data_IF_044794170334
#
_entry.id   IF_044794170334
#
_cell.length_a   1.000
_cell.length_b   1.000
_cell.length_c   1.000
_cell.angle_alpha   90.00
_cell.angle_beta   90.00
_cell.angle_gamma   90.00
#
_symmetry.space_group_name_H-M   'P 1'
#
loop_
_entity.id
_entity.type
_entity.pdbx_description
1 polymer ?
#
# COMPACT_ATOMS: atom_id res chain seq x y z
N UNK A 1 -15.58 19.47 22.95
CA UNK A 1 -14.58 18.34 22.40
C UNK A 1 -13.54 19.59 22.82
N UNK A 2 -12.23 19.23 23.26
CA UNK A 2 -11.35 20.37 23.00
C UNK A 2 -10.44 20.12 21.98
N UNK A 3 -10.55 19.27 21.21
CA UNK A 3 -9.91 18.94 19.91
C UNK A 3 -11.15 19.77 18.99
N UNK A 4 -10.31 20.45 18.07
CA UNK A 4 -11.58 20.96 17.15
C UNK A 4 -11.24 20.87 16.09
N UNK A 5 -9.71 20.28 15.48
CA UNK A 5 -9.15 19.98 14.72
C UNK A 5 -8.02 18.49 14.52
N UNK A 6 -7.18 18.20 13.35
CA UNK A 6 -6.23 16.98 13.40
C UNK A 6 -5.88 16.94 12.15
N UNK A 7 -4.65 16.62 12.07
CA UNK A 7 -3.55 16.20 10.65
C UNK A 7 -3.14 14.77 10.76
N UNK A 8 -4.18 14.20 10.08
CA UNK A 8 -3.38 12.60 10.09
C UNK A 8 -2.46 12.68 8.86
N UNK A 9 -1.56 13.06 8.85
CA UNK A 9 -0.25 12.37 7.75
C UNK A 9 0.43 11.23 8.09
N UNK A 10 0.85 10.55 6.95
CA UNK A 10 1.25 9.16 6.42
C UNK A 10 1.02 8.05 7.31
N UNK A 11 -0.43 8.18 8.12
CA UNK A 11 -0.68 7.24 8.87
C UNK A 11 -1.04 5.85 8.36
N UNK A 12 -0.54 4.67 8.83
CA UNK A 12 -1.61 3.70 8.97
C UNK A 12 -2.62 3.48 9.31
N UNK A 13 -3.78 2.52 8.48
CA UNK A 13 -5.44 2.51 8.84
C UNK A 13 -5.75 1.07 9.31
N UNK A 14 -4.79 0.27 8.93
CA UNK A 14 -4.64 -0.87 8.71
C UNK A 14 -3.66 -1.50 9.69
N UNK A 15 -3.33 -1.71 10.83
CA UNK A 15 -1.73 -1.96 10.75
C UNK A 15 -1.25 -3.71 10.79
N UNK A 16 -2.16 -4.49 10.63
CA UNK A 16 -1.79 -5.30 10.03
C UNK A 16 -2.11 -5.69 8.55
N UNK A 17 -2.65 -5.02 7.97
CA UNK A 17 -2.35 -5.09 6.32
C UNK A 17 -1.85 -4.16 5.89
N UNK A 18 -1.17 -3.28 6.36
CA UNK A 18 -0.30 -2.24 5.86
C UNK A 18 0.47 -1.39 7.42
N UNK A 19 1.49 -1.31 7.82
CA UNK A 19 2.63 -1.89 6.80
C UNK A 19 3.20 -3.14 7.27
N UNK A 20 2.56 -3.59 8.25
CA UNK A 20 3.35 -4.94 9.56
C UNK A 20 3.29 -6.20 8.75
N UNK A 21 1.59 -6.72 8.24
CA UNK A 21 1.27 -7.94 7.43
C UNK A 21 0.95 -7.62 5.81
N UNK A 22 1.57 -6.90 5.10
CA UNK A 22 0.84 -6.47 3.80
C UNK A 22 0.52 -7.90 2.95
N UNK A 23 -0.59 -8.13 2.52
CA UNK A 23 -1.06 -9.43 1.83
C UNK A 23 -1.54 -10.87 2.50
N UNK A 24 -1.15 -10.26 4.20
CA UNK A 24 -1.02 -11.66 5.04
C UNK A 24 1.13 -12.31 4.84
N UNK A 25 1.36 -11.15 4.32
CA UNK A 25 2.76 -11.66 4.70
C UNK A 25 3.68 -10.85 5.98
N UNK A 26 4.86 -11.53 6.13
CA UNK A 26 5.27 -10.52 7.12
C UNK A 26 6.51 -9.81 6.35
N UNK A 27 6.37 -8.78 6.75
CA UNK A 27 7.13 -7.67 6.46
C UNK A 27 8.55 -7.42 6.92
N UNK A 28 8.89 -8.24 7.76
CA UNK A 28 10.27 -8.13 8.49
C UNK A 28 11.58 -7.12 8.49
N UNK A 29 11.87 -7.06 6.97
CA UNK A 29 12.69 -6.31 6.70
C UNK A 29 12.66 -4.86 7.36
N UNK A 30 10.76 -4.34 7.17
CA UNK A 30 10.70 -3.17 7.87
C UNK A 30 10.44 -2.93 9.60
N UNK A 31 9.63 -4.11 9.69
CA UNK A 31 9.26 -4.33 10.93
C UNK A 31 10.28 -4.48 12.01
N UNK A 32 11.71 -5.25 11.92
CA UNK A 32 12.88 -5.21 12.75
C UNK A 32 13.43 -3.78 12.51
N UNK A 33 13.85 -2.72 11.56
CA UNK A 33 13.78 -1.72 11.94
C UNK A 33 12.93 -0.55 12.78
N UNK A 34 11.73 -0.79 12.38
CA UNK A 34 11.09 0.03 12.97
C UNK A 34 11.19 -0.24 14.49
N UNK A 35 10.95 -1.62 14.85
CA UNK A 35 11.21 -2.59 16.30
C UNK A 35 12.06 -1.94 17.26
N UNK A 36 13.63 -2.22 15.93
CA UNK A 36 15.32 -1.53 16.85
C UNK A 36 14.75 0.06 17.32
N UNK A 37 14.09 0.60 16.14
CA UNK A 37 14.44 2.08 16.96
C UNK A 37 13.44 2.19 18.00
N UNK A 38 11.74 1.80 18.24
CA UNK A 38 11.12 2.12 19.77
C UNK A 38 11.92 1.03 20.54
N UNK A 39 12.45 0.14 20.68
CA UNK A 39 13.02 -0.30 21.88
C UNK A 39 14.51 0.22 22.36
N UNK A 40 15.37 1.31 21.62
CA UNK A 40 16.30 2.17 21.50
C UNK A 40 15.48 3.55 22.56
N UNK A 41 13.82 3.54 21.72
CA UNK A 41 13.34 4.66 22.29
C UNK A 41 13.02 4.54 24.40
N UNK A 42 12.69 2.91 23.99
CA UNK A 42 11.91 2.67 25.75
C UNK A 42 12.80 2.68 26.66
N UNK A 43 14.23 2.43 26.49
CA UNK A 43 15.87 2.62 26.75
C UNK A 43 16.32 3.54 26.68
N UNK A 44 15.86 4.46 26.29
CA UNK A 44 16.40 6.01 26.07
C UNK A 44 17.98 5.98 25.66
N UNK A 45 18.01 5.25 24.84
CA UNK A 45 19.39 4.77 23.97
C UNK A 45 20.12 5.69 23.45
N UNK A 46 20.33 7.06 24.00
CA UNK A 46 20.76 7.77 23.26
C UNK A 46 22.12 7.39 21.68
N UNK A 47 22.92 6.33 21.93
CA UNK A 47 23.96 6.01 21.68
C UNK A 47 23.45 5.60 19.99
N UNK A 48 22.14 5.54 19.93
CA UNK A 48 21.44 5.06 18.44
C UNK A 48 19.94 6.14 18.30
N UNK A 49 19.78 6.43 19.12
CA UNK A 49 18.89 7.78 18.52
C UNK A 49 19.94 8.99 18.48
N UNK A 50 21.23 9.18 19.23
CA UNK A 50 22.08 10.68 18.88
C UNK A 50 20.97 11.61 19.39
N UNK A 51 20.14 11.01 20.95
CA UNK A 51 19.44 12.03 21.67
C UNK A 51 18.49 11.12 22.75
N UNK A 52 18.50 11.91 23.99
CA UNK A 52 17.90 11.25 25.04
C UNK A 52 16.27 11.63 25.28
N UNK A 53 15.60 11.11 26.00
CA UNK A 53 14.60 11.58 26.71
C UNK A 53 14.82 12.78 27.57
N UNK A 54 14.07 13.69 27.47
CA UNK A 54 13.87 14.64 28.39
C UNK A 54 12.94 14.86 29.10
N UNK A 55 13.47 15.02 30.82
CA UNK A 55 12.55 14.81 31.57
C UNK A 55 11.69 16.07 31.70
N UNK A 56 10.44 15.84 32.44
CA UNK A 56 9.60 16.77 32.34
C UNK A 56 9.90 17.81 33.57
N UNK A 57 9.51 19.24 33.95
CA UNK A 57 9.86 20.06 34.45
C UNK A 57 9.72 20.06 36.16
N UNK A 58 8.80 19.19 36.16
CA UNK A 58 8.60 18.70 37.31
C UNK A 58 9.63 17.40 38.28
N UNK A 59 10.41 16.95 37.48
CA UNK A 59 11.19 15.58 37.40
C UNK A 59 12.37 16.08 38.09
N UNK A 60 12.47 16.51 38.74
CA UNK A 60 13.59 17.65 39.55
C UNK A 60 15.27 16.41 39.96
N UNK A 61 14.30 15.52 40.23
CA UNK A 61 15.30 14.38 40.48
C UNK A 61 15.32 13.11 39.93
N UNK A 62 14.73 13.26 38.77
CA UNK A 62 14.52 11.96 37.47
C UNK A 62 13.65 10.94 38.20
N UNK A 63 12.94 11.00 39.15
CA UNK A 63 12.54 9.57 39.68
C UNK A 63 10.92 9.28 38.42
N UNK A 64 10.92 10.23 38.16
CA UNK A 64 9.58 10.25 36.81
C UNK A 64 10.24 9.21 35.94
N UNK A 65 11.41 9.57 35.22
CA UNK A 65 12.19 9.10 34.17
C UNK A 65 12.47 7.71 34.10
N UNK A 66 12.88 7.71 35.55
CA UNK A 66 13.48 6.19 36.37
C UNK A 66 12.51 5.32 35.99
N UNK A 67 11.25 5.80 36.41
CA UNK A 67 10.12 4.92 36.85
C UNK A 67 9.77 5.06 35.20
N UNK A 68 9.36 5.28 34.25
CA UNK A 68 9.05 5.58 32.88
C UNK A 68 9.69 4.47 31.80
N UNK A 69 11.11 4.30 32.09
CA UNK A 69 12.20 3.33 31.76
C UNK A 69 11.93 2.20 32.72
N UNK A 70 11.63 2.13 33.91
CA UNK A 70 11.87 0.54 34.14
C UNK A 70 9.91 0.40 33.46
N UNK A 71 9.00 1.22 33.57
CA UNK A 71 8.02 0.72 32.97
C UNK A 71 7.49 0.05 31.57
N UNK A 72 8.71 0.61 30.67
CA UNK A 72 8.95 0.79 29.66
C UNK A 72 9.49 -0.51 29.10
N UNK A 73 10.27 -1.38 30.30
CA UNK A 73 11.02 -3.02 30.09
C UNK A 73 9.67 -4.03 30.10
N UNK A 74 8.65 -3.36 29.69
CA UNK A 74 7.63 -4.54 29.96
C UNK A 74 6.45 -4.40 28.49
N UNK A 75 6.90 -3.15 27.53
CA UNK A 75 6.67 -2.96 26.28
C UNK A 75 6.99 -4.71 25.54
N UNK A 76 6.09 -4.61 24.79
CA UNK A 76 6.21 -5.76 23.67
C UNK A 76 7.18 -5.47 22.60
N UNK A 77 8.02 -6.71 21.88
CA UNK A 77 8.95 -6.11 20.94
C UNK A 77 8.53 -6.32 19.56
N UNK A 78 7.96 -5.06 19.18
CA UNK A 78 6.97 -5.17 17.93
C UNK A 78 6.97 -5.86 16.80
N UNK A 79 8.47 -6.54 16.51
CA UNK A 79 9.10 -7.70 15.79
C UNK A 79 8.62 -9.08 15.86
N UNK A 80 9.05 -9.19 17.22
CA UNK A 80 8.98 -10.68 17.53
C UNK A 80 7.44 -10.95 17.72
N UNK A 81 7.17 -10.25 18.13
CA UNK A 81 5.32 -10.12 18.82
C UNK A 81 4.58 -9.95 17.43
N UNK A 82 4.54 -9.38 16.66
CA UNK A 82 3.90 -8.95 15.19
C UNK A 82 4.33 -10.57 14.01
N UNK A 83 5.52 -10.96 14.38
CA UNK A 83 6.08 -11.86 13.43
C UNK A 83 5.22 -13.24 14.07
N UNK A 84 4.84 -13.39 15.52
CA UNK A 84 4.18 -14.32 15.86
C UNK A 84 2.90 -14.26 15.80
N UNK A 85 2.33 -13.32 15.52
CA UNK A 85 0.72 -12.78 15.67
C UNK A 85 0.63 -13.21 14.13
N UNK A 86 0.17 -14.39 13.75
CA UNK A 86 0.17 -14.35 12.08
C UNK A 86 -1.11 -14.13 11.80
N UNK A 87 -1.87 -14.34 12.54
CA UNK A 87 -3.91 -13.67 11.88
C UNK A 87 -4.09 -12.68 12.63
N UNK A 88 -5.00 -12.06 12.03
CA UNK A 88 -5.88 -10.59 12.57
C UNK A 88 -6.05 -10.72 13.87
N UNK A 89 -6.52 -11.45 14.07
CA UNK A 89 -7.13 -11.57 15.33
C UNK A 89 -5.91 -12.46 16.43
N UNK A 90 -5.12 -12.49 16.12
CA UNK A 90 -3.76 -13.08 17.12
C UNK A 90 -3.40 -12.26 17.86
N UNK A 91 -3.26 -11.78 19.25
CA UNK A 91 -2.96 -11.27 20.60
C UNK A 91 -1.12 -10.40 20.04
N UNK A 92 -1.08 -9.76 20.05
CA UNK A 92 0.80 -9.36 20.01
C UNK A 92 1.17 -9.12 21.12
N UNK A 93 0.12 -9.22 22.63
CA UNK A 93 0.64 -9.17 23.88
C UNK A 93 -0.31 -8.34 24.77
N UNK A 94 -0.06 -8.40 26.31
CA UNK A 94 -1.50 -8.38 27.41
C UNK A 94 -2.09 -7.40 26.87
N UNK A 95 -2.95 -7.39 26.55
CA UNK A 95 -4.45 -6.51 25.96
C UNK A 95 -4.16 -5.87 24.78
N UNK A 96 -3.28 -5.99 24.00
CA UNK A 96 -3.35 -5.73 22.45
C UNK A 96 -3.32 -6.69 21.42
N UNK A 97 -4.30 -6.57 20.17
CA UNK A 97 -4.45 -7.26 19.09
C UNK A 97 -4.56 -6.27 18.09
N UNK A 98 -3.64 -6.58 16.84
CA UNK A 98 -3.81 -6.03 15.55
C UNK A 98 -5.37 -4.88 15.44
N UNK A 99 -6.26 -5.69 16.07
CA UNK A 99 -7.71 -4.70 15.85
C UNK A 99 -7.66 -3.57 16.85
N UNK A 100 -6.93 -3.87 17.81
CA UNK A 100 -6.94 -2.42 18.96
C UNK A 100 -6.36 -1.62 19.00
N UNK A 101 -5.29 -1.82 18.02
CA UNK A 101 -4.22 -0.73 17.54
C UNK A 101 -4.59 -0.05 15.96
N UNK A 102 -5.31 -0.55 15.28
CA UNK A 102 -6.18 -0.33 13.68
C UNK A 102 -7.16 1.10 14.11
N UNK A 103 -7.04 2.40 13.58
CA UNK A 103 -7.87 2.98 13.12
C UNK A 103 -9.40 2.63 12.65
N UNK A 104 -9.19 1.64 11.61
CA UNK A 104 -10.54 1.18 11.12
C UNK A 104 -11.21 0.68 12.06
N UNK A 105 -10.90 0.56 13.27
CA UNK A 105 -11.76 -0.03 14.33
C UNK A 105 -12.24 0.59 14.81
N UNK A 106 -12.14 2.17 14.76
CA UNK A 106 -12.74 2.88 15.66
C UNK A 106 -13.45 4.15 15.01
N UNK A 107 -14.06 3.39 14.04
CA UNK A 107 -15.50 4.59 12.78
C UNK A 107 -16.30 5.22 13.75
N UNK A 108 -17.18 4.48 15.13
CA UNK A 108 -17.90 5.02 15.34
C UNK A 108 -17.39 6.02 16.34
N UNK A 109 -16.68 6.13 16.93
CA UNK A 109 -15.35 6.92 17.63
C UNK A 109 -15.28 8.27 17.07
N UNK A 110 -14.39 8.28 16.07
CA UNK A 110 -13.96 9.02 15.33
C UNK A 110 -15.15 9.85 14.53
N UNK A 111 -16.70 8.92 14.03
CA UNK A 111 -17.43 9.66 13.57
C UNK A 111 -18.54 10.70 13.91
N UNK A 112 -18.26 10.06 15.95
CA UNK A 112 -18.89 10.79 16.94
C UNK A 112 -17.95 12.17 17.18
N UNK A 113 -16.95 12.44 17.05
CA UNK A 113 -16.33 13.53 17.51
C UNK A 113 -16.31 14.78 15.97
N UNK A 114 -16.73 14.10 14.93
CA UNK A 114 -16.88 15.46 14.13
C UNK A 114 -15.77 16.24 13.66
N UNK A 115 -14.72 15.79 14.18
CA UNK A 115 -13.73 16.75 14.23
C UNK A 115 -13.27 16.77 12.48
N UNK A 116 -12.48 18.07 12.31
CA UNK A 116 -12.23 18.07 10.72
C UNK A 116 -10.69 18.01 10.78
N UNK A 117 -10.31 17.55 9.70
CA UNK A 117 -9.19 16.61 9.12
C UNK A 117 -8.79 17.11 8.12
N UNK A 118 -7.12 17.61 7.82
CA UNK A 118 -6.01 18.20 6.60
C UNK A 118 -5.60 17.08 6.73
N UNK A 119 -6.03 15.78 5.51
CA UNK A 119 -4.92 14.32 5.83
C UNK A 119 -3.84 14.82 4.94
N UNK A 120 -2.60 13.95 4.99
CA UNK A 120 -1.58 14.18 4.34
C UNK A 120 -0.97 12.44 3.86
N UNK A 121 -1.20 12.06 2.81
CA UNK A 121 -0.81 10.79 1.95
C UNK A 121 -0.08 11.10 0.63
N UNK A 122 0.92 9.94 0.55
CA UNK A 122 1.31 9.77 -0.82
C UNK A 122 1.12 7.72 -1.44
N UNK A 123 1.22 7.93 -2.49
CA UNK A 123 0.96 6.87 -3.41
C UNK A 123 1.71 5.72 -3.22
N UNK A 124 2.94 6.02 -3.32
CA UNK A 124 4.41 5.15 -2.53
C UNK A 124 4.56 4.92 -1.15
N UNK A 125 3.66 5.02 -0.52
CA UNK A 125 3.97 4.80 1.31
C UNK A 125 3.46 3.76 1.51
N UNK A 126 3.78 2.81 1.62
CA UNK A 126 3.23 1.25 2.22
C UNK A 126 1.89 1.46 1.28
N UNK A 127 0.67 0.90 2.46
CA UNK A 127 -0.69 1.00 1.94
C UNK A 127 -1.55 2.28 2.60
N UNK A 128 -0.57 3.49 2.88
CA UNK A 128 -1.34 4.72 3.41
C UNK A 128 -2.39 5.36 3.07
N UNK A 129 -1.88 5.38 1.77
CA UNK A 129 -3.24 6.08 0.83
C UNK A 129 -4.45 5.36 0.61
N UNK A 130 -4.13 4.05 0.76
CA UNK A 130 -5.45 2.63 1.16
C UNK A 130 -6.89 2.99 1.68
N UNK A 131 -5.52 2.84 3.23
CA UNK A 131 -6.52 3.65 4.28
C UNK A 131 -7.02 5.02 4.93
N UNK A 132 -6.23 5.80 4.01
CA UNK A 132 -6.78 7.53 3.68
C UNK A 132 -8.07 7.07 2.90
N UNK A 133 -8.13 6.91 1.49
CA UNK A 133 -9.35 6.90 0.54
C UNK A 133 -10.12 5.71 0.92
N UNK A 134 -9.93 4.78 2.13
CA UNK A 134 -11.12 4.07 2.51
C UNK A 134 -11.90 5.05 3.52
N UNK A 135 -11.19 5.50 4.59
CA UNK A 135 -11.85 6.69 5.58
C UNK A 135 -12.62 7.95 4.90
N UNK A 136 -11.96 8.59 3.84
CA UNK A 136 -12.10 9.43 3.06
C UNK A 136 -14.12 9.40 2.17
N UNK A 137 -13.96 7.87 1.91
CA UNK A 137 -15.17 7.76 0.80
C UNK A 137 -16.12 7.11 2.78
N UNK A 138 -15.68 6.28 3.26
CA UNK A 138 -16.12 5.74 4.59
C UNK A 138 -16.95 6.52 5.85
N UNK A 139 -16.22 7.70 6.49
CA UNK A 139 -16.20 7.83 7.86
C UNK A 139 -16.65 9.73 7.39
N UNK A 140 -18.10 9.84 8.33
CA UNK A 140 -18.53 10.96 7.67
C UNK A 140 -17.89 12.59 8.45
N UNK A 141 -16.46 12.08 8.76
CA UNK A 141 -15.80 13.56 9.55
C UNK A 141 -15.50 14.29 8.11
N UNK A 142 -15.38 15.32 8.16
CA UNK A 142 -14.90 16.64 7.44
C UNK A 142 -13.65 16.43 7.09
N UNK A 143 -12.97 16.16 5.85
CA UNK A 143 -11.77 16.05 5.13
C UNK A 143 -11.16 17.08 4.24
N UNK A 144 -10.32 16.85 3.99
CA UNK A 144 -9.70 17.80 3.11
C UNK A 144 -7.92 16.32 2.96
N UNK A 145 -7.82 16.23 2.00
CA UNK A 145 -6.90 14.85 1.58
C UNK A 145 -6.29 15.50 0.56
N UNK A 146 -4.61 15.42 0.86
CA UNK A 146 -4.00 15.53 -0.14
C UNK A 146 -2.83 14.41 -0.19
N UNK A 147 -3.10 13.99 -1.78
CA UNK A 147 -2.44 12.60 -1.72
C UNK A 147 -1.27 13.07 -2.76
N UNK A 148 -0.08 12.46 -2.72
CA UNK A 148 1.45 12.93 -2.79
C UNK A 148 1.99 11.82 -3.62
N UNK A 149 2.73 12.29 -4.81
CA UNK A 149 3.69 11.18 -5.57
C UNK A 149 5.02 11.30 -4.62
N UNK A 150 5.01 11.04 -3.66
CA UNK A 150 6.16 10.98 -2.50
C UNK A 150 6.20 9.86 -1.75
N UNK A 151 7.38 10.32 -0.97
CA UNK A 151 7.99 8.65 0.11
C UNK A 151 6.81 9.17 1.46
N UNK A 152 7.48 8.23 2.35
CA UNK A 152 7.43 8.23 4.08
C UNK A 152 6.91 10.17 4.18
N UNK A 153 6.31 10.85 5.47
CA UNK A 153 6.51 11.65 5.58
C UNK A 153 6.52 13.07 4.89
N UNK A 154 6.42 12.90 3.50
CA UNK A 154 6.12 14.04 2.37
C UNK A 154 7.59 14.21 2.06
N UNK A 155 8.81 13.87 2.26
CA UNK A 155 9.95 14.65 2.44
C UNK A 155 10.81 14.36 1.33
N UNK A 156 10.21 13.58 0.28
CA UNK A 156 10.65 13.42 -1.29
C UNK A 156 9.42 13.27 -2.09
N UNK A 157 9.89 13.59 -3.46
CA UNK A 157 9.37 12.90 -4.70
C UNK A 157 9.58 11.18 -4.98
N UNK A 158 8.48 10.66 -5.37
CA UNK A 158 9.03 9.42 -5.91
C UNK A 158 8.44 8.63 -6.96
N UNK A 159 7.79 9.57 -8.20
CA UNK A 159 7.45 9.21 -8.88
C UNK A 159 8.32 8.53 -10.21
N UNK A 160 8.19 7.16 -10.54
CA UNK A 160 8.80 6.73 -11.82
C UNK A 160 9.23 7.37 -12.75
N UNK A 161 8.25 8.36 -13.57
CA UNK A 161 8.33 8.87 -14.31
C UNK A 161 9.34 9.99 -14.27
N UNK A 162 10.12 10.60 -13.21
CA UNK A 162 11.03 11.86 -12.93
C UNK A 162 12.07 11.39 -11.77
N UNK A 163 11.63 10.63 -11.37
CA UNK A 163 12.77 10.15 -10.22
C UNK A 163 13.56 8.13 -10.72
N UNK A 164 14.93 8.59 -10.73
CA UNK A 164 15.72 7.70 -11.00
C UNK A 164 16.26 7.15 -10.00
N UNK A 165 17.49 7.83 -9.99
CA UNK A 165 18.69 7.14 -8.86
C UNK A 165 18.74 7.81 -7.20
N UNK A 166 18.53 9.23 -7.89
CA UNK A 166 18.33 10.05 -6.79
C UNK A 166 17.10 10.70 -6.17
N UNK A 167 17.06 10.86 -4.77
CA UNK A 167 15.49 11.56 -4.16
C UNK A 167 15.24 13.21 -4.98
N UNK A 168 14.40 13.33 -5.41
CA UNK A 168 13.95 15.00 -5.91
C UNK A 168 13.28 15.44 -4.45
N UNK A 169 13.14 16.67 -4.48
CA UNK A 169 12.54 17.31 -3.09
C UNK A 169 11.10 17.00 -3.36
N UNK A 170 9.97 16.97 -2.72
CA UNK A 170 8.52 16.79 -2.40
C UNK A 170 8.07 17.80 -3.04
N UNK A 171 6.89 17.25 -4.18
CA UNK A 171 6.05 18.29 -4.00
C UNK A 171 4.33 17.78 -4.13
N UNK A 172 4.08 18.99 -3.31
CA UNK A 172 4.40 20.59 -2.97
C UNK A 172 5.31 20.50 -1.74
N UNK A 173 6.28 21.44 -1.57
CA UNK A 173 7.77 21.18 -0.84
C UNK A 173 7.22 21.32 0.41
N UNK A 174 8.20 21.06 1.62
CA UNK A 174 7.83 21.09 3.08
C UNK A 174 7.48 22.30 3.79
N UNK A 175 8.04 23.65 3.09
CA UNK A 175 7.54 24.84 3.34
C UNK A 175 5.66 24.90 2.95
N UNK A 176 5.67 24.46 1.86
CA UNK A 176 4.51 24.71 1.14
C UNK A 176 3.43 23.93 2.17
N UNK A 177 3.89 22.20 2.44
CA UNK A 177 3.24 21.41 3.39
C UNK A 177 3.00 22.04 4.74
N UNK A 178 3.95 22.80 5.34
CA UNK A 178 3.28 23.46 6.83
C UNK A 178 2.71 24.75 6.76
N UNK A 179 2.66 25.45 5.32
CA UNK A 179 1.96 26.29 5.51
C UNK A 179 0.62 25.83 5.44
N UNK A 180 0.15 25.03 4.73
CA UNK A 180 -1.31 24.22 4.57
C UNK A 180 -1.45 23.95 6.11
N UNK A 181 -1.00 23.17 6.76
CA UNK A 181 -0.93 22.98 8.10
C UNK A 181 -1.87 23.98 8.76
N UNK A 182 -0.91 24.97 9.01
CA UNK A 182 -0.60 26.29 9.28
C UNK A 182 -2.23 27.08 8.66
N UNK A 183 -2.69 27.07 7.47
CA UNK A 183 -3.60 27.37 7.16
C UNK A 183 -4.61 26.74 8.01
N UNK A 184 -4.61 25.41 7.97
CA UNK A 184 -5.81 24.79 8.23
C UNK A 184 -6.15 25.36 9.99
N UNK A 185 -4.99 25.30 10.70
CA UNK A 185 -5.06 25.16 12.01
C UNK A 185 -5.74 26.36 12.89
N UNK A 186 -5.02 27.37 11.38
CA UNK A 186 -5.60 29.23 11.91
C UNK A 186 -7.34 29.63 11.43
N UNK A 187 -7.95 28.57 10.15
CA UNK A 187 -9.06 28.41 10.00
C UNK A 187 -9.72 27.86 11.32
N UNK A 188 -9.22 26.66 12.08
CA UNK A 188 -10.50 25.56 13.06
C UNK A 188 -10.22 25.71 14.23
N UNK A 189 -8.79 26.49 15.02
CA UNK A 189 -8.59 26.93 16.09
C UNK A 189 -8.56 28.19 16.46
N UNK A 190 -8.19 29.37 15.64
CA UNK A 190 -8.71 30.49 15.36
C UNK A 190 -9.99 31.39 14.74
N UNK A 191 -10.39 30.39 13.95
CA UNK A 191 -11.88 30.95 13.67
C UNK A 191 -11.76 31.82 12.61
N UNK A 192 -10.86 32.14 12.10
CA UNK A 192 -10.62 32.63 11.06
C UNK A 192 -10.49 32.22 9.76
N UNK A 193 -11.65 33.66 8.48
CA UNK A 193 -11.75 32.68 7.36
C UNK A 193 -10.41 32.37 6.32
N UNK A 194 -9.98 31.58 5.86
CA UNK A 194 -8.94 31.55 5.02
C UNK A 194 -8.97 31.13 3.71
N UNK A 195 -7.97 30.37 2.84
CA UNK A 195 -7.92 29.53 1.87
C UNK A 195 -8.46 28.41 1.94
N UNK A 196 -8.24 27.31 3.31
CA UNK A 196 -8.30 26.35 3.47
C UNK A 196 -10.08 26.16 3.44
N UNK A 197 -11.35 26.94 3.08
CA UNK A 197 -12.46 26.49 3.31
C UNK A 197 -12.54 26.60 1.65
N UNK A 198 -11.98 27.18 0.56
CA UNK A 198 -12.40 27.16 -0.79
C UNK A 198 -11.23 25.39 -1.24
N UNK A 199 -10.05 24.87 -0.27
CA UNK A 199 -9.27 23.03 -0.70
C UNK A 199 -10.62 22.63 -0.99
N UNK A 200 -9.98 21.65 -2.22
CA UNK A 200 -11.26 20.86 -2.55
C UNK A 200 -11.45 19.34 -1.57
N UNK A 201 -12.10 18.52 -1.40
CA UNK A 201 -12.45 17.31 -0.69
C UNK A 201 -10.79 16.49 -0.31
N UNK A 202 -10.31 16.35 -1.88
CA UNK A 202 -9.29 15.89 -2.70
C UNK A 202 -8.64 16.03 -3.54
N UNK A 203 -7.35 16.75 -3.31
CA UNK A 203 -6.29 16.73 -4.26
C UNK A 203 -5.30 15.44 -4.44
N UNK A 204 -5.23 15.00 -5.75
CA UNK A 204 -4.35 13.92 -5.52
C UNK A 204 -3.42 14.05 -7.05
N UNK A 205 -1.97 13.39 -7.13
CA UNK A 205 -1.01 13.74 -7.80
C UNK A 205 -1.62 12.84 -8.53
N UNK A 206 -1.11 12.78 -10.19
CA UNK A 206 -1.84 12.04 -11.36
C UNK A 206 -0.18 11.51 -11.84
N UNK A 207 -0.03 10.54 -11.34
CA UNK A 207 1.30 9.86 -12.42
C UNK A 207 1.66 9.81 -13.43
N UNK A 208 2.68 10.39 -14.24
CA UNK A 208 2.61 10.29 -15.79
C UNK A 208 2.27 11.67 -16.37
N UNK A 209 1.24 11.61 -15.70
CA UNK A 209 1.25 13.69 -16.05
C UNK A 209 1.61 14.33 -15.23
N UNK A 210 2.15 13.84 -13.95
CA UNK A 210 2.81 14.81 -13.15
C UNK A 210 2.45 16.13 -12.90
N UNK A 211 0.96 15.83 -12.22
CA UNK A 211 -0.04 17.13 -12.05
C UNK A 211 -0.95 16.67 -11.03
N UNK A 212 -1.12 17.53 -10.33
CA UNK A 212 -2.41 17.47 -9.38
C UNK A 212 -3.99 17.60 -9.90
N UNK A 213 -4.80 16.90 -9.44
CA UNK A 213 -5.79 16.79 -9.46
C UNK A 213 -6.80 16.88 -8.73
N UNK A 214 -8.29 17.53 -9.10
CA UNK A 214 -9.20 17.44 -7.53
C UNK A 214 -10.37 16.95 -8.06
N UNK A 215 -10.95 16.78 -6.90
CA UNK A 215 -12.26 15.98 -6.79
C UNK A 215 -12.83 15.56 -5.62
N UNK A 216 -14.17 15.98 -5.46
CA UNK A 216 -14.97 15.54 -3.99
C UNK A 216 -16.02 13.83 -3.98
N UNK A 217 -15.07 13.45 -4.72
CA UNK A 217 -15.24 11.60 -4.72
C UNK A 217 -14.19 10.60 -5.05
N UNK A 218 -14.36 9.46 -4.50
CA UNK A 218 -13.09 8.66 -4.98
C UNK A 218 -13.79 7.49 -5.20
N UNK A 219 -13.32 6.52 -6.06
CA UNK A 219 -12.77 7.17 -7.63
C UNK A 219 -13.34 8.13 -8.24
N UNK A 220 -12.64 8.83 -8.93
CA UNK A 220 -13.09 9.89 -9.57
C UNK A 220 -14.46 9.30 -10.36
N UNK A 221 -15.16 10.77 -10.52
CA UNK A 221 -16.59 10.44 -11.80
C UNK A 221 -16.07 9.63 -13.03
N UNK A 222 -17.09 8.91 -14.00
CA UNK A 222 -16.88 8.29 -14.86
C UNK A 222 -15.53 7.01 -14.74
N UNK A 223 -14.94 6.82 -13.73
CA UNK A 223 -14.34 5.85 -13.21
C UNK A 223 -15.09 3.95 -13.49
N UNK A 224 -14.38 3.26 -14.50
CA UNK A 224 -15.42 2.30 -14.15
C UNK A 224 -13.98 1.09 -14.59
N UNK A 225 -14.55 -0.27 -14.44
CA UNK A 225 -13.42 -1.33 -14.11
C UNK A 225 -13.44 -1.84 -15.79
N UNK A 226 -12.32 -2.23 -16.38
CA UNK A 226 -11.96 -2.97 -17.80
C UNK A 226 -10.86 -3.79 -17.35
N UNK A 227 -11.49 -4.56 -18.10
CA UNK A 227 -10.81 -6.17 -18.11
C UNK A 227 -9.90 -6.56 -18.91
N UNK A 228 -8.98 -6.94 -18.72
CA UNK A 228 -7.28 -7.15 -19.02
C UNK A 228 -6.92 -8.17 -18.85
N UNK A 229 -7.51 -9.25 -19.97
CA UNK A 229 -7.27 -10.76 -19.89
C UNK A 229 -5.59 -11.03 -20.40
N UNK A 230 -5.26 -12.49 -19.71
CA UNK A 230 -4.14 -12.83 -19.55
C UNK A 230 -4.15 -14.44 -20.78
N UNK A 231 -3.17 -13.88 -21.39
CA UNK A 231 -3.14 -14.66 -22.95
C UNK A 231 -1.92 -15.40 -22.65
N UNK A 232 -2.09 -16.71 -22.75
CA UNK A 232 -0.96 -18.04 -22.86
C UNK A 232 0.37 -17.13 -23.50
N UNK A 233 1.65 -17.37 -22.98
CA UNK A 233 2.92 -16.99 -23.89
C UNK A 233 3.19 -15.15 -23.30
N UNK A 234 2.78 -14.57 -22.42
CA UNK A 234 2.99 -13.50 -21.71
C UNK A 234 1.96 -12.09 -22.50
N UNK A 235 1.00 -12.54 -22.75
CA UNK A 235 0.31 -11.24 -23.60
C UNK A 235 -1.05 -10.90 -22.41
N UNK A 236 -1.16 -10.03 -22.70
CA UNK A 236 -2.51 -9.41 -22.17
C UNK A 236 -3.13 -8.25 -22.86
N UNK A 237 -4.82 -8.75 -23.26
CA UNK A 237 -5.31 -7.55 -24.10
C UNK A 237 -7.07 -7.84 -23.25
N UNK A 238 -7.59 -6.71 -23.77
CA UNK A 238 -8.54 -6.39 -23.57
C UNK A 238 -9.96 -7.18 -23.67
N UNK A 239 -9.82 -7.18 -25.05
CA UNK A 239 -10.56 -8.33 -25.88
C UNK A 239 -10.18 -10.18 -25.47
N UNK A 240 -11.36 -10.66 -24.89
CA UNK A 240 -11.32 -12.07 -24.15
C UNK A 240 -10.49 -13.13 -25.38
N UNK A 241 -10.91 -12.90 -26.67
CA UNK A 241 -10.67 -14.02 -27.90
C UNK A 241 -9.32 -13.40 -28.33
N UNK A 242 -8.96 -12.63 -28.29
CA UNK A 242 -7.48 -12.29 -28.32
C UNK A 242 -6.39 -12.95 -27.02
N UNK A 243 -6.99 -13.02 -25.96
CA UNK A 243 -6.30 -14.01 -25.20
C UNK A 243 -5.82 -15.74 -25.22
N UNK A 244 -4.85 -15.80 -25.87
CA UNK A 244 -4.71 -17.52 -25.80
C UNK A 244 -4.91 -18.44 -24.83
N UNK A 245 -5.54 -19.15 -24.98
CA UNK A 245 -6.23 -19.99 -24.13
C UNK A 245 -4.73 -21.38 -24.11
N UNK A 246 -4.64 -21.56 -22.15
CA UNK A 246 -3.57 -22.04 -21.91
C UNK A 246 -3.21 -22.09 -20.50
N UNK A 247 -2.09 -22.75 -20.07
CA UNK A 247 -1.61 -22.62 -18.52
C UNK A 247 0.03 -21.92 -18.88
N UNK A 248 0.22 -21.01 -17.96
CA UNK A 248 1.51 -21.14 -18.00
C UNK A 248 2.01 -21.01 -16.59
N UNK A 249 3.29 -21.30 -16.62
CA UNK A 249 4.03 -22.15 -14.72
C UNK A 249 5.09 -21.27 -14.59
N UNK A 250 4.95 -20.56 -13.43
CA UNK A 250 5.86 -19.59 -12.78
C UNK A 250 6.77 -20.13 -11.66
N UNK A 251 7.82 -21.06 -11.51
CA UNK A 251 8.88 -21.45 -10.49
C UNK A 251 9.32 -20.62 -9.81
N UNK A 252 8.84 -20.81 -8.56
CA UNK A 252 9.19 -19.25 -7.75
C UNK A 252 10.64 -19.36 -7.14
N UNK A 253 10.71 -18.49 -7.77
CA UNK A 253 12.76 -17.58 -7.53
C UNK A 253 12.39 -17.01 -5.93
N UNK A 254 12.78 -17.54 -5.36
CA UNK A 254 13.18 -16.89 -3.60
C UNK A 254 14.24 -15.95 -4.07
N UNK A 255 14.73 -15.43 -4.65
CA UNK A 255 15.82 -14.46 -4.92
C UNK A 255 15.15 -13.49 -5.21
N UNK A 256 13.62 -13.25 -6.17
CA UNK A 256 13.34 -11.86 -6.22
C UNK A 256 13.39 -10.88 -5.39
N UNK A 257 13.62 -9.82 -5.51
CA UNK A 257 13.64 -8.51 -4.79
C UNK A 257 13.64 -7.42 -5.75
N UNK A 258 12.62 -6.55 -4.80
CA UNK A 258 12.40 -5.57 -5.06
C UNK A 258 13.03 -3.93 -4.73
N UNK A 259 14.52 -4.86 -4.17
CA UNK A 259 15.48 -3.76 -3.24
C UNK A 259 14.72 -3.14 -1.94
N UNK A 260 15.57 -2.17 -1.43
CA UNK A 260 14.89 -1.76 -0.24
C UNK A 260 14.59 -0.16 -0.33
N UNK A 261 14.84 0.23 -1.83
CA UNK A 261 14.20 1.57 -2.36
C UNK A 261 13.31 1.47 -2.64
N UNK A 262 12.10 1.23 -2.06
CA UNK A 262 10.62 0.97 -2.54
C UNK A 262 9.67 1.34 -1.69
N UNK A 263 8.30 1.32 -1.60
CA UNK A 263 7.25 1.55 -0.63
C UNK A 263 7.32 1.20 0.90
N UNK A 264 7.66 -0.10 1.09
CA UNK A 264 7.98 -0.58 2.33
C UNK A 264 8.96 -0.14 3.25
N UNK A 265 10.11 -0.06 2.72
CA UNK A 265 11.08 0.49 3.67
C UNK A 265 10.96 2.73 3.99
N UNK A 266 10.39 2.75 2.84
CA UNK A 266 9.73 4.15 2.82
C UNK A 266 9.50 4.95 4.16
N UNK A 267 8.62 4.03 5.24
CA UNK A 267 8.08 4.44 6.71
C UNK A 267 9.77 4.24 7.54
N UNK A 268 11.12 3.72 7.33
CA UNK A 268 11.91 3.82 7.77
C UNK A 268 12.96 4.72 7.24
N UNK A 269 13.00 5.55 6.35
CA UNK A 269 13.56 7.02 6.13
C UNK A 269 14.23 6.36 4.84
N UNK A 270 13.97 5.06 4.09
CA UNK A 270 15.00 4.84 2.98
C UNK A 270 14.02 5.57 1.61
N UNK A 271 15.11 6.21 0.92
CA UNK A 271 14.57 6.75 -0.15
C UNK A 271 13.75 5.79 -1.26
N UNK A 272 12.69 6.44 -2.24
CA UNK A 272 12.16 5.86 -2.87
C UNK A 272 12.83 5.85 -4.80
N UNK A 273 13.76 5.09 -5.16
CA UNK A 273 14.24 5.24 -6.26
C UNK A 273 14.56 3.94 -6.76
N UNK A 274 15.13 4.23 -8.19
CA UNK A 274 15.43 2.89 -8.91
C UNK A 274 14.14 2.41 -9.44
N UNK A 275 12.66 2.89 -9.72
CA UNK A 275 11.92 2.28 -10.23
C UNK A 275 10.95 2.49 -11.37
N UNK A 276 11.81 3.75 -12.09
CA UNK A 276 11.54 3.60 -13.38
C UNK A 276 12.40 2.50 -14.49
N UNK A 277 12.90 1.90 -13.80
CA UNK A 277 13.48 0.70 -14.59
C UNK A 277 13.74 -0.28 -14.23
N UNK A 278 12.39 -1.18 -13.95
CA UNK A 278 12.62 -2.80 -13.21
C UNK A 278 12.71 -4.15 -14.23
N UNK A 279 13.09 -3.68 -15.27
CA UNK A 279 13.60 -4.31 -16.16
C UNK A 279 14.64 -5.79 -15.56
N UNK A 280 15.30 -5.65 -15.16
CA UNK A 280 15.85 -7.02 -14.60
C UNK A 280 15.27 -8.04 -13.61
N UNK A 281 14.21 -7.61 -12.52
CA UNK A 281 13.67 -7.49 -11.89
C UNK A 281 12.87 -8.47 -12.49
N UNK A 282 12.00 -7.69 -13.58
CA UNK A 282 10.88 -7.98 -14.46
C UNK A 282 11.30 -9.48 -15.22
N UNK A 283 12.27 -9.92 -15.26
CA UNK A 283 13.07 -10.75 -16.14
C UNK A 283 13.64 -12.17 -15.12
N UNK A 284 12.90 -11.96 -13.97
CA UNK A 284 12.75 -13.31 -12.78
C UNK A 284 11.43 -13.45 -12.67
N UNK A 285 10.46 -13.01 -12.88
CA UNK A 285 9.40 -12.88 -12.97
C UNK A 285 8.00 -13.64 -14.07
N UNK A 286 7.16 -13.95 -13.79
CA UNK A 286 5.91 -14.48 -14.84
C UNK A 286 5.65 -13.35 -15.44
N UNK A 287 5.90 -12.32 -16.35
CA UNK A 287 5.55 -11.18 -17.08
C UNK A 287 4.22 -11.19 -18.42
N UNK A 288 3.40 -10.35 -18.09
CA UNK A 288 2.31 -10.31 -19.36
C UNK A 288 1.86 -9.22 -19.72
N UNK A 289 2.31 -8.60 -20.78
CA UNK A 289 2.69 -7.15 -21.58
C UNK A 289 1.08 -7.30 -22.65
N UNK A 290 1.17 -6.04 -22.64
CA UNK A 290 0.08 -5.53 -24.01
C UNK A 290 0.26 -5.37 -25.16
N UNK A 291 -0.03 -5.13 -26.17
CA UNK A 291 0.03 -4.67 -27.51
C UNK A 291 0.60 -2.79 -26.91
N UNK A 292 0.61 -1.94 -27.96
CA UNK A 292 1.09 -0.28 -27.46
C UNK A 292 -0.77 -0.08 -26.95
N UNK A 293 -0.85 0.92 -26.46
CA UNK A 293 -1.98 1.44 -26.29
C UNK A 293 -2.15 1.86 -27.40
N UNK A 294 -3.32 2.26 -28.03
CA UNK A 294 -3.58 2.85 -29.09
C UNK A 294 -4.22 4.22 -28.80
N UNK A 295 -4.61 4.84 -27.70
CA UNK A 295 -4.39 5.80 -27.07
C UNK A 295 -4.17 6.08 -25.33
N UNK A 296 -4.05 7.56 -24.90
CA UNK A 296 -3.59 7.18 -23.34
C UNK A 296 -4.77 6.81 -22.68
N UNK A 297 -4.32 5.94 -21.69
CA UNK A 297 -5.28 5.54 -20.51
C UNK A 297 -4.71 6.11 -19.06
N UNK A 298 -6.21 6.42 -18.57
CA UNK A 298 -5.96 6.79 -17.39
C UNK A 298 -6.64 5.83 -16.25
N UNK A 299 -5.81 5.79 -15.25
CA UNK A 299 -6.21 4.86 -14.74
C UNK A 299 -6.57 5.35 -12.97
N UNK A 300 -7.68 5.63 -12.48
CA UNK A 300 -7.90 6.40 -10.94
C UNK A 300 -8.44 4.94 -10.12
N UNK A 301 -8.14 4.66 -8.92
CA UNK A 301 -8.31 3.85 -8.36
C UNK A 301 -8.22 2.84 -7.88
N UNK A 302 -8.42 1.56 -7.66
CA UNK A 302 -8.03 -0.14 -7.48
C UNK A 302 -7.97 -0.74 -8.45
N UNK A 303 -6.70 -1.07 -8.72
CA UNK A 303 -6.76 -2.40 -9.74
C UNK A 303 -7.54 -3.50 -9.21
N UNK A 304 -7.77 -4.41 -9.61
CA UNK A 304 -8.39 -5.70 -9.08
C UNK A 304 -7.40 -7.39 -9.80
N UNK A 305 -6.86 -8.03 -9.43
CA UNK A 305 -6.61 -8.80 -10.11
C UNK A 305 -7.41 -10.21 -9.74
N UNK A 306 -7.71 -10.86 -10.78
CA UNK A 306 -8.02 -12.13 -10.53
C UNK A 306 -7.29 -13.57 -11.13
N UNK A 307 -7.08 -14.39 -10.64
CA UNK A 307 -6.01 -15.90 -10.73
C UNK A 307 -6.78 -16.78 -11.06
N UNK A 308 -6.56 -17.16 -11.64
CA UNK A 308 -7.46 -19.12 -11.85
C UNK A 308 -5.23 -19.57 -11.90
N UNK A 309 -4.97 -19.89 -10.48
CA UNK A 309 -3.84 -19.85 -10.41
C UNK A 309 -3.82 -21.49 -9.29
N UNK A 310 -3.07 -22.55 -9.77
CA UNK A 310 -2.99 -24.05 -9.09
C UNK A 310 -1.03 -23.86 -8.28
N UNK A 311 -1.04 -23.93 -6.81
CA UNK A 311 -0.31 -24.07 -6.86
C UNK A 311 0.74 -25.77 -6.47
N UNK A 312 1.54 -25.74 -6.66
CA UNK A 312 1.87 -27.25 -5.97
C UNK A 312 2.29 -27.56 -4.22
N UNK A 313 2.45 -26.16 -3.50
CA UNK A 313 2.55 -26.11 -2.16
C UNK A 313 0.55 -26.44 -1.40
N UNK A 314 0.83 -26.16 0.14
CA UNK A 314 -0.41 -26.24 0.08
C UNK A 314 -0.74 -24.47 0.82
N UNK A 315 0.86 -23.15 0.61
CA UNK A 315 0.30 -21.69 0.73
C UNK A 315 1.51 -21.82 0.55
N UNK A 316 1.58 -20.78 -0.03
CA UNK A 316 2.57 -19.40 -0.73
C UNK A 316 2.44 -17.95 -1.25
N UNK A 317 2.51 -17.27 -1.55
CA UNK A 317 2.69 -16.31 -2.09
C UNK A 317 2.68 -16.12 -3.37
N UNK A 318 1.29 -14.75 -3.68
CA UNK A 318 1.06 -14.23 -5.36
C UNK A 318 1.38 -12.89 -4.98
N UNK A 319 2.43 -12.22 -5.88
CA UNK A 319 2.56 -11.05 -5.78
C UNK A 319 2.33 -10.42 -7.12
N UNK A 320 1.79 -9.19 -7.25
CA UNK A 320 1.80 -8.72 -8.98
C UNK A 320 2.03 -7.38 -8.67
N UNK A 321 2.65 -7.02 -9.84
CA UNK A 321 3.22 -5.82 -9.92
C UNK A 321 2.83 -5.00 -11.39
N UNK A 322 1.99 -3.89 -11.33
CA UNK A 322 1.27 -3.40 -12.24
C UNK A 322 2.50 -2.32 -12.90
N UNK A 323 3.02 -2.05 -14.07
CA UNK A 323 3.52 -1.48 -14.94
C UNK A 323 3.45 -0.63 -16.03
N UNK A 324 4.07 0.18 -16.05
CA UNK A 324 4.00 1.04 -17.74
C UNK A 324 4.90 0.91 -18.27
N UNK A 325 5.58 0.11 -19.54
CA UNK A 325 6.44 -0.13 -20.28
C UNK A 325 6.55 0.88 -21.31
N UNK A 326 7.48 1.90 -21.73
CA UNK A 326 7.71 2.87 -22.30
C UNK A 326 8.45 2.05 -24.42
N UNK A 327 8.41 3.04 -24.83
CA UNK A 327 9.04 2.26 -26.05
C UNK A 327 9.80 2.54 -26.21
N UNK A 328 11.08 2.51 -25.54
CA UNK A 328 12.43 2.41 -25.21
C UNK A 328 12.29 1.66 -24.28
N UNK A 329 11.62 0.39 -23.91
CA UNK A 329 11.56 -0.69 -23.29
C UNK A 329 11.85 -0.52 -21.68
N UNK A 330 11.75 0.34 -21.14
CA UNK A 330 11.88 1.06 -19.19
C UNK A 330 10.83 0.50 -18.89
N UNK A 331 10.47 -0.35 -18.24
CA UNK A 331 9.50 -0.90 -17.11
C UNK A 331 8.81 -0.28 -15.71
N UNK A 332 8.49 0.78 -15.89
CA UNK A 332 8.32 1.29 -14.71
C UNK A 332 7.01 0.74 -13.93
N UNK A 333 7.64 1.15 -12.74
CA UNK A 333 6.74 0.62 -11.51
C UNK A 333 5.64 1.67 -11.36
N UNK A 334 4.08 1.17 -11.47
CA UNK A 334 2.82 1.81 -10.84
C UNK A 334 2.10 1.60 -9.70
N UNK A 335 1.89 0.91 -9.16
CA UNK A 335 1.33 0.22 -8.08
C UNK A 335 1.75 -1.13 -7.72
N UNK A 336 1.33 -2.31 -6.67
CA UNK A 336 1.18 -3.53 -6.44
C UNK A 336 0.14 -4.39 -5.58
N UNK A 337 -0.09 -5.58 -5.49
CA UNK A 337 -0.63 -6.18 -4.35
C UNK A 337 -0.02 -7.47 -4.69
N UNK A 338 -0.70 -8.11 -3.75
CA UNK A 338 -0.80 -9.96 -3.29
C UNK A 338 -1.35 -10.43 -2.66
N UNK A 339 -1.18 -11.63 -2.28
CA UNK A 339 -1.65 -12.77 -1.32
C UNK A 339 -0.81 -13.72 -1.08
N UNK A 340 -1.48 -13.96 0.45
CA UNK A 340 -0.46 -15.22 0.95
C UNK A 340 -1.84 -16.41 0.77
N UNK A 341 -1.30 -17.42 -0.09
CA UNK A 341 -2.72 -18.27 -0.47
C UNK A 341 -3.37 -18.54 0.70
N UNK A 342 -3.29 -18.77 1.67
CA UNK A 342 -4.43 -19.31 2.80
C UNK A 342 -5.39 -18.62 3.11
N UNK A 343 -4.93 -17.22 2.88
CA UNK A 343 -5.99 -15.89 3.27
C UNK A 343 -6.84 -15.88 2.21
N UNK A 344 -7.09 -16.91 0.77
CA UNK A 344 -8.13 -16.39 -0.28
C UNK A 344 -9.35 -16.66 -0.12
N UNK A 345 -9.83 -16.89 0.96
CA UNK A 345 -11.61 -16.63 1.21
C UNK A 345 -11.58 -15.20 0.94
N UNK A 346 -12.63 -14.79 0.28
CA UNK A 346 -13.14 -13.74 0.47
C UNK A 346 -14.35 -13.58 1.23
N UNK A 347 -14.23 -12.52 2.20
CA UNK A 347 -15.94 -12.55 3.13
C UNK A 347 -16.47 -11.08 3.11
N UNK A 348 -17.33 -11.34 2.99
CA UNK A 348 -17.83 -9.12 3.18
C UNK A 348 -17.40 -8.48 4.04
N UNK A 349 -16.79 -7.10 4.00
CA UNK A 349 -16.14 -6.57 4.83
C UNK A 349 -16.73 -5.65 5.55
N UNK A 350 -16.62 -5.73 6.87
CA UNK A 350 -17.11 -5.34 8.31
C UNK A 350 -17.03 -3.96 8.31
N UNK A 351 -16.29 -2.82 7.49
CA UNK A 351 -16.53 -1.75 7.69
C UNK A 351 -16.73 -1.23 6.70
N UNK A 352 -17.37 -1.47 5.22
CA UNK A 352 -18.05 -0.94 4.75
C UNK A 352 -18.46 -1.62 3.49
N UNK A 353 -19.76 -1.54 3.14
CA UNK A 353 -20.43 -1.83 1.88
C UNK A 353 -19.59 -1.61 0.38
N UNK A 354 -18.60 -2.12 -0.25
CA UNK A 354 -17.86 -1.75 -1.57
C UNK A 354 -17.82 -3.06 -2.30
N UNK A 355 -17.41 -2.96 -3.47
CA UNK A 355 -17.26 -4.74 -4.26
C UNK A 355 -16.08 -4.84 -4.79
N UNK A 356 -14.65 -3.95 -3.60
CA UNK A 356 -13.28 -4.16 -3.54
C UNK A 356 -13.57 -5.99 -2.71
N UNK A 357 -12.85 -6.90 -2.82
CA UNK A 357 -12.41 -7.81 -2.59
C UNK A 357 -11.74 -7.59 -0.92
N UNK A 358 -12.00 -8.64 -0.19
CA UNK A 358 -11.95 -8.46 1.09
C UNK A 358 -11.74 -9.57 1.80
N UNK A 359 -10.47 -9.63 2.76
CA UNK A 359 -9.95 -10.80 3.12
C UNK A 359 -9.90 -10.54 4.64
N UNK A 360 -10.44 -11.42 5.31
CA UNK A 360 -10.21 -11.02 6.85
C UNK A 360 -9.27 -11.21 8.09
N UNK A 361 -7.97 -12.17 6.83
CA UNK A 361 -7.02 -12.43 7.55
C UNK A 361 -7.36 -13.20 8.77
N UNK A 362 -8.24 -13.90 9.54
CA UNK A 362 -8.43 -14.05 10.30
C UNK A 362 -8.34 -16.04 10.35
N UNK A 363 -8.07 -16.47 12.25
CA UNK A 363 -7.65 -18.00 11.89
C UNK A 363 -8.50 -18.69 11.20
N UNK A 364 -9.65 -17.67 11.33
CA UNK A 364 -10.92 -19.37 10.89
C UNK A 364 -11.69 -19.50 9.45
N UNK A 365 -11.15 -18.15 8.73
CA UNK A 365 -11.08 -18.34 7.56
C UNK A 365 -9.81 -18.70 6.25
N UNK A 366 -8.65 -18.92 7.22
CA UNK A 366 -7.16 -19.61 6.80
C UNK A 366 -7.66 -21.07 6.11
N UNK A 367 -7.43 -21.14 4.96
CA UNK A 367 -7.50 -22.65 4.71
C UNK A 367 -6.20 -23.00 3.85
N UNK A 368 -5.66 -24.33 3.81
CA UNK A 368 -4.45 -24.45 2.74
C UNK A 368 -5.12 -24.95 1.10
N UNK A 369 -4.17 -24.31 0.63
CA UNK A 369 -4.29 -24.59 -1.16
C UNK A 369 -4.55 -26.11 -0.96
N UNK A 370 -4.86 -26.63 -2.16
CA UNK A 370 -4.84 -28.00 -2.58
C UNK A 370 -4.18 -28.19 -3.15
N UNK A 371 -2.70 -28.61 -3.14
CA UNK A 371 -1.77 -29.23 -4.45
C UNK A 371 -2.16 -29.38 -5.57
N UNK A 372 -1.70 -28.80 -7.07
CA UNK A 372 -2.25 -28.73 -7.82
C UNK A 372 -4.18 -28.37 -8.56
N UNK A 373 -4.65 -28.18 -7.58
CA UNK A 373 -6.00 -27.99 -7.99
C UNK A 373 -6.41 -26.10 -8.15
N UNK A 374 -6.65 -26.20 -9.31
CA UNK A 374 -6.89 -24.91 -9.99
C UNK A 374 -7.80 -23.90 -8.96
N UNK A 375 -7.64 -23.27 -8.43
CA UNK A 375 -8.94 -21.75 -7.49
C UNK A 375 -8.51 -20.80 -8.09
N UNK A 376 -9.74 -19.90 -7.74
CA UNK A 376 -10.13 -18.77 -7.91
C UNK A 376 -9.85 -17.84 -6.96
N UNK A 377 -8.72 -17.06 -7.04
CA UNK A 377 -7.98 -15.84 -6.22
C UNK A 377 -7.93 -14.45 -7.08
N UNK A 378 -8.88 -14.01 -5.57
CA UNK A 378 -8.85 -12.50 -6.27
C UNK A 378 -8.37 -11.55 -5.28
N UNK A 379 -7.89 -10.18 -5.26
CA UNK A 379 -7.46 -9.31 -4.89
C UNK A 379 -6.77 -7.79 -4.87
N UNK A 380 -6.69 -7.36 -4.75
CA UNK A 380 -7.18 -5.66 -4.93
C UNK A 380 -5.47 -5.35 -5.34
N UNK A 381 -4.92 -4.22 -6.10
CA UNK A 381 -3.47 -4.03 -6.07
C UNK A 381 -3.97 -2.70 -5.07
N UNK A 382 -2.88 -1.96 -4.35
CA UNK A 382 -2.83 -0.50 -3.96
C UNK A 382 -3.47 0.62 -4.87
N UNK A 383 -4.23 1.41 -4.21
CA UNK A 383 -5.15 2.31 -5.72
C UNK A 383 -3.87 3.12 -5.85
N UNK A 384 -3.91 3.79 -7.18
CA UNK A 384 -3.28 5.03 -7.85
C UNK A 384 -3.83 5.74 -8.46
N UNK A 385 -3.30 7.02 -8.98
CA UNK A 385 -3.85 7.46 -10.26
C UNK A 385 -2.93 7.74 -11.32
N UNK A 386 -3.08 7.04 -12.36
CA UNK A 386 -1.53 7.11 -13.47
C UNK A 386 -1.88 7.80 -14.96
N UNK A 387 -1.37 8.22 -15.63
CA UNK A 387 -1.70 8.58 -17.43
C UNK A 387 -0.91 7.31 -17.67
N UNK A 388 -0.97 6.55 -18.27
CA UNK A 388 -0.14 5.49 -19.29
C UNK A 388 -0.44 6.41 -20.79
N UNK A 389 0.64 6.57 -21.43
CA UNK A 389 0.62 7.15 -22.61
C UNK A 389 0.54 6.30 -23.80
N UNK A 390 -0.09 6.87 -24.63
CA UNK A 390 -0.02 6.12 -26.06
C UNK A 390 1.12 5.85 -26.63
N UNK A 391 1.22 4.56 -27.39
CA UNK A 391 2.34 3.98 -27.07
C UNK A 391 3.26 3.05 -26.68
N UNK A 392 2.74 3.52 -25.09
CA UNK A 392 3.41 2.60 -24.03
C UNK A 392 2.38 1.15 -23.90
N UNK A 393 3.06 0.31 -23.48
CA UNK A 393 2.54 -1.03 -22.70
C UNK A 393 1.76 -1.25 -21.17
N UNK A 394 0.66 -1.80 -21.15
CA UNK A 394 0.12 -2.41 -19.80
C UNK A 394 1.48 -3.86 -19.64
N UNK A 395 1.77 -3.85 -18.49
CA UNK A 395 2.54 -4.99 -17.74
C UNK A 395 1.94 -5.39 -16.54
N UNK A 396 1.88 -6.51 -16.61
CA UNK A 396 2.07 -7.07 -15.11
C UNK A 396 3.04 -7.86 -15.26
N UNK A 397 3.71 -8.55 -13.90
CA UNK A 397 4.36 -9.11 -13.26
C UNK A 397 4.07 -10.11 -12.46
N UNK A 398 4.30 -11.37 -11.72
CA UNK A 398 3.70 -11.80 -10.95
C UNK A 398 5.15 -12.90 -10.48
N UNK A 399 4.80 -12.60 -8.96
CA UNK A 399 6.26 -13.02 -8.34
C UNK A 399 5.90 -14.09 -7.13
N UNK A 400 6.63 -14.92 -6.47
CA UNK A 400 6.02 -15.91 -5.43
C UNK A 400 6.87 -14.97 -4.01
N UNK A 401 7.83 -14.38 -4.40
CA UNK A 401 9.09 -13.88 -3.38
C UNK A 401 9.12 -12.42 -3.26
N UNK A 402 9.46 -11.48 -2.12
CA UNK A 402 10.29 -10.73 -2.58
C UNK A 402 11.42 -10.79 -1.09
N UNK A 403 12.77 -10.85 -1.00
CA UNK A 403 13.72 -11.49 -0.45
C UNK A 403 13.96 -10.32 0.29
N UNK A 404 13.82 -9.29 0.04
CA UNK A 404 14.21 -7.74 0.80
C UNK A 404 13.21 -7.30 2.23
N UNK A 405 12.03 -7.87 1.31
CA UNK A 405 10.73 -6.98 2.01
C UNK A 405 10.58 -8.17 2.69
N UNK A 406 9.72 -9.56 2.36
CA UNK A 406 9.28 -10.56 2.96
C UNK A 406 9.49 -11.54 3.50
N UNK A 407 9.26 -12.22 4.45
CA UNK A 407 9.66 -13.26 4.83
C UNK A 407 9.53 -14.48 3.90
N UNK A 408 9.92 -15.80 3.62
CA UNK A 408 9.19 -16.85 2.75
C UNK A 408 8.28 -17.49 3.39
N UNK A 409 7.03 -18.03 2.54
CA UNK A 409 6.05 -17.89 3.42
C UNK A 409 6.32 -20.05 3.00
N UNK A 410 7.34 -20.76 2.76
CA UNK A 410 7.32 -22.07 2.61
C UNK A 410 9.11 -21.89 2.65
N UNK A 411 9.32 -23.43 3.81
CA UNK A 411 10.57 -23.72 3.61
C UNK A 411 11.12 -24.69 2.96
N UNK A 412 10.69 -24.96 1.82
CA UNK A 412 11.02 -25.69 0.72
C UNK A 412 11.20 -24.75 -0.34
N UNK A 413 11.53 -23.41 -0.97
CA UNK A 413 12.35 -22.91 -1.85
C UNK A 413 11.61 -23.43 -3.25
N UNK A 414 10.79 -24.14 -3.46
CA UNK A 414 10.78 -24.94 -4.76
C UNK A 414 9.07 -24.90 -4.95
N UNK A 415 8.10 -23.73 -4.56
CA UNK A 415 6.71 -23.64 -5.21
C UNK A 415 6.58 -23.44 -6.78
N UNK A 416 5.77 -23.99 -7.52
CA UNK A 416 5.17 -23.53 -8.60
C UNK A 416 4.09 -23.03 -8.60
N UNK A 417 3.75 -21.88 -9.50
CA UNK A 417 2.37 -21.42 -9.83
C UNK A 417 1.95 -21.69 -10.89
N UNK A 418 0.82 -21.79 -11.23
CA UNK A 418 0.17 -22.40 -12.62
C UNK A 418 -0.76 -21.57 -12.63
N UNK A 419 -0.71 -20.51 -13.85
CA UNK A 419 -1.85 -19.67 -13.68
C UNK A 419 -2.33 -20.04 -15.73
N UNK A 420 -3.87 -20.30 -15.25
CA UNK A 420 -5.02 -20.54 -16.34
C UNK A 420 -4.98 -19.03 -17.22
N UNK A 421 -4.75 -19.31 -18.22
CA UNK A 421 -5.00 -18.13 -19.36
C UNK A 421 -5.88 -17.87 -20.50
N UNK A 422 -6.42 -16.97 -21.05
CA UNK A 422 -7.51 -17.48 -21.97
C UNK A 422 -8.92 -17.16 -21.77
N UNK A 423 -9.62 -16.68 -22.94
CA UNK A 423 -11.16 -16.64 -22.48
C UNK A 423 -11.74 -15.94 -21.11
N UNK A 424 -12.76 -15.61 -21.36
CA UNK A 424 -13.53 -14.91 -20.07
C UNK A 424 -13.07 -15.59 -18.59
N UNK A 425 -12.92 -17.17 -19.08
CA UNK A 425 -12.99 -17.75 -17.43
C UNK A 425 -11.46 -17.68 -17.20
N UNK A 426 -10.62 -17.11 -17.99
CA UNK A 426 -9.03 -16.93 -17.67
C UNK A 426 -8.67 -16.30 -17.02
N UNK A 427 -7.32 -16.22 -16.13
CA UNK A 427 -7.01 -15.33 -15.52
C UNK A 427 -6.61 -13.32 -16.07
N UNK A 428 -7.18 -12.38 -14.77
CA UNK A 428 -7.37 -10.97 -15.40
C UNK A 428 -6.87 -10.35 -14.16
N UNK A 429 -6.43 -9.06 -15.03
CA UNK A 429 -6.68 -7.27 -14.08
C UNK A 429 -7.91 -6.64 -14.48
N UNK A 430 -8.81 -6.32 -13.77
CA UNK A 430 -9.39 -5.65 -14.12
C UNK A 430 -8.73 -3.82 -13.53
N UNK A 431 -8.64 -2.85 -14.92
CA UNK A 431 -8.29 -1.39 -14.61
C UNK A 431 -9.91 -0.13 -14.16
N UNK A 432 -9.03 0.09 -13.22
CA UNK A 432 -9.72 1.28 -12.77
C UNK A 432 -10.00 2.43 -13.69
N UNK A 433 -10.45 2.35 -14.85
CA UNK A 433 -10.23 3.23 -16.13
C UNK A 433 -11.14 4.14 -16.08
N UNK A 434 -10.65 5.86 -16.19
CA UNK A 434 -11.12 7.15 -16.20
C UNK A 434 -11.72 7.33 -17.69
N UNK A 435 -13.17 7.45 -17.90
CA UNK A 435 -13.28 7.58 -19.00
C UNK A 435 -13.20 9.13 -19.37
N UNK A 436 -12.89 9.49 -20.87
CA UNK A 436 -12.65 10.81 -21.15
C UNK A 436 -11.23 11.60 -20.54
N UNK A 437 -10.59 10.87 -19.66
CA UNK A 437 -9.43 11.52 -18.56
C UNK A 437 -10.17 12.05 -17.19
N UNK A 438 -9.13 12.84 -16.34
CA UNK A 438 -9.25 13.38 -15.06
C UNK A 438 -10.05 15.01 -15.78
N UNK A 439 -10.53 15.30 -14.90
CA UNK A 439 -11.19 16.66 -15.38
C UNK A 439 -10.59 17.89 -15.05
#
# INVERSE_FOLDING_TARGET
>A
PAVKAVIPGWSDFDTYASPMRPYGLVARGMMKTWSDLVGAMDRNDGTVLGSTVRPVDEDKDGSLLRQALADHTKNPNVCNDGVRAEFRDDELGPGATWETISPIHYKAEIERSKVPMLVFVSWLDAGTADGTLFRFRHFSNPQKVLVMAGMHGGRGHASPYVVSGEPLPPVPSEAEQFAMRRQFFDRHLKGTPNEADQWPALRFFNLGEEKFHDTDVWPPKGTANQAWHLGKGGTIATDPSAAAAGTDVYQVDPTVTTGKFNRWMAQMGEPIVGLDNRGEMDARMLSYTSEPLAADLQIAGHPVVTLRLASDQPDGAVLVYLEDVGPDGRSRYLTEGGLRLIHRKLVPNPYATTDLPYHSYGRKDAKPMTPGKVEEITFQLWPIAALIRQGHRIRIAIAGADQDIFDPVSAAGNASLSIVTGGAAGSRIALPVVAGGLR
#
